data_IF_432938927540
#
_entry.id   IF_432938927540
#
_cell.length_a   1.000
_cell.length_b   1.000
_cell.length_c   1.000
_cell.angle_alpha   90.00
_cell.angle_beta   90.00
_cell.angle_gamma   90.00
#
_symmetry.space_group_name_H-M   'P 1'
#
loop_
_entity.id
_entity.type
_entity.pdbx_description
1 polymer ?
#
# COMPACT_ATOMS: atom_id res chain seq x y z
N UNK A 1 25.18 4.37 -2.84
CA UNK A 1 24.03 4.19 -2.74
C UNK A 1 23.34 3.18 -3.93
N UNK A 2 22.83 2.21 -3.40
CA UNK A 2 22.47 0.84 -4.22
C UNK A 2 21.51 0.99 -4.88
N UNK A 3 21.09 0.70 -6.38
CA UNK A 3 19.63 0.60 -7.03
C UNK A 3 18.51 0.62 -6.36
N UNK A 4 18.83 -0.30 -5.37
CA UNK A 4 17.33 -0.57 -4.75
C UNK A 4 16.89 0.08 -4.07
N UNK A 5 17.98 1.08 -3.23
CA UNK A 5 17.55 2.00 -2.53
C UNK A 5 16.91 3.09 -3.06
N UNK A 6 17.38 3.64 -4.07
CA UNK A 6 16.94 4.83 -5.28
C UNK A 6 15.52 4.51 -5.47
N UNK A 7 15.17 2.99 -6.08
CA UNK A 7 14.26 2.96 -6.47
C UNK A 7 12.92 3.07 -5.08
N UNK A 8 13.34 2.35 -3.94
CA UNK A 8 12.53 2.76 -3.04
C UNK A 8 12.39 4.01 -2.50
N UNK A 9 13.24 4.92 -2.50
CA UNK A 9 13.36 6.59 -2.40
C UNK A 9 12.49 6.88 -2.70
N UNK A 10 12.61 6.56 -4.01
CA UNK A 10 11.47 7.17 -5.46
C UNK A 10 10.18 6.94 -5.24
N UNK A 11 10.16 5.55 -4.65
CA UNK A 11 8.37 4.89 -5.15
C UNK A 11 8.19 5.50 -3.65
N UNK A 12 8.53 6.23 -2.63
CA UNK A 12 7.99 6.31 -1.10
C UNK A 12 7.94 7.96 -1.63
N UNK A 13 8.84 8.96 -2.17
CA UNK A 13 8.26 10.11 -2.40
C UNK A 13 7.08 10.12 -3.70
N UNK A 14 6.65 9.18 -4.80
CA UNK A 14 5.40 9.61 -4.96
C UNK A 14 4.32 9.09 -4.57
N UNK A 15 4.60 8.03 -3.92
CA UNK A 15 3.69 7.77 -3.07
C UNK A 15 3.17 9.06 -1.98
N UNK A 16 4.21 9.41 -1.38
CA UNK A 16 4.00 10.85 -0.33
C UNK A 16 3.44 12.10 -1.29
N UNK A 17 3.36 12.25 -2.65
CA UNK A 17 2.85 12.95 -3.12
C UNK A 17 1.39 12.90 -3.74
N UNK A 18 1.44 11.45 -3.83
CA UNK A 18 -0.10 10.59 -4.39
C UNK A 18 -1.04 11.31 -3.20
N UNK A 19 -0.40 10.27 -2.05
CA UNK A 19 -1.41 10.64 -0.22
C UNK A 19 -1.53 11.99 -0.12
N UNK A 20 -0.40 12.86 -0.24
CA UNK A 20 -0.82 14.61 -0.23
C UNK A 20 -2.19 15.05 -0.76
N UNK A 21 -2.23 14.58 -2.24
CA UNK A 21 -3.06 14.48 -3.77
C UNK A 21 -4.68 14.19 -2.78
N UNK A 22 -4.06 13.44 -2.46
CA UNK A 22 -5.91 11.86 -2.31
C UNK A 22 -6.03 12.98 -0.62
N UNK A 23 -5.24 13.05 0.25
CA UNK A 23 -5.26 14.15 1.74
C UNK A 23 -6.38 15.12 1.16
N UNK A 24 -5.98 16.27 0.48
CA UNK A 24 -6.11 17.58 -0.18
C UNK A 24 -7.70 17.56 -0.73
N UNK A 25 -7.64 16.14 -1.50
CA UNK A 25 -9.42 15.93 -1.78
C UNK A 25 -9.97 15.65 -0.72
N UNK A 26 -10.02 14.70 0.62
CA UNK A 26 -10.57 14.24 1.62
C UNK A 26 -10.48 15.76 2.22
N UNK A 27 -9.70 16.27 2.48
CA UNK A 27 -10.16 17.64 4.03
C UNK A 27 -11.74 18.20 2.89
N UNK A 28 -11.72 18.47 1.49
CA UNK A 28 -12.84 19.59 1.22
C UNK A 28 -14.18 18.48 1.41
N UNK A 29 -14.36 17.03 0.84
CA UNK A 29 -15.37 16.21 0.82
C UNK A 29 -16.00 15.51 1.97
N UNK A 30 -14.62 15.14 2.60
CA UNK A 30 -14.87 14.01 4.09
C UNK A 30 -15.15 12.92 3.39
N UNK A 31 -14.78 11.94 2.13
CA UNK A 31 -15.64 10.76 2.02
C UNK A 31 -14.49 9.69 2.63
N UNK A 32 -14.90 9.17 3.51
CA UNK A 32 -14.55 7.88 4.18
C UNK A 32 -13.20 6.90 3.66
N UNK A 33 -13.44 6.66 1.90
CA UNK A 33 -12.56 5.89 0.94
C UNK A 33 -11.52 6.46 0.87
N UNK A 34 -11.68 7.69 0.76
CA UNK A 34 -10.28 8.84 0.38
C UNK A 34 -9.48 8.98 1.76
N UNK A 35 -9.64 9.13 2.56
CA UNK A 35 -9.27 9.05 4.34
C UNK A 35 -8.56 7.56 4.13
N UNK A 36 -8.86 6.41 3.92
CA UNK A 36 -7.92 5.49 4.02
C UNK A 36 -7.26 5.02 2.67
N UNK A 37 -7.66 5.59 1.77
CA UNK A 37 -6.82 5.54 0.52
C UNK A 37 -5.40 6.51 0.53
N UNK A 38 -5.85 7.74 1.38
CA UNK A 38 -4.43 8.43 1.68
C UNK A 38 -3.87 8.02 2.79
N UNK A 39 -4.30 6.93 3.85
CA UNK A 39 -3.74 6.57 4.74
C UNK A 39 -3.03 5.87 4.29
N UNK A 40 -3.74 4.33 3.42
CA UNK A 40 -2.54 3.70 2.76
C UNK A 40 -1.71 4.04 1.97
N UNK A 41 -1.69 4.74 1.19
CA UNK A 41 -0.24 5.55 0.75
C UNK A 41 0.34 6.36 1.53
N UNK A 42 0.85 6.70 2.68
CA UNK A 42 0.93 7.22 3.54
C UNK A 42 2.03 6.08 4.29
N UNK A 43 1.27 5.48 5.05
CA UNK A 43 1.59 4.04 5.16
C UNK A 43 2.62 3.10 3.81
N UNK A 44 2.57 3.39 2.59
CA UNK A 44 3.20 2.78 1.58
C UNK A 44 4.57 3.60 1.69
N UNK A 45 4.45 5.27 1.73
CA UNK A 45 5.55 5.69 1.65
C UNK A 45 6.66 5.71 2.72
N UNK A 46 6.00 5.38 4.00
CA UNK A 46 6.61 5.18 5.08
C UNK A 46 7.53 3.62 4.93
N UNK A 47 7.15 2.51 4.40
CA UNK A 47 7.42 1.83 3.95
C UNK A 47 8.33 1.69 3.21
N UNK A 48 8.17 2.01 1.78
CA UNK A 48 9.55 2.36 0.96
C UNK A 48 10.70 3.33 1.24
N UNK A 49 10.07 4.15 2.02
CA UNK A 49 11.31 4.87 2.61
C UNK A 49 12.14 4.23 3.50
N UNK A 50 11.86 3.09 4.50
CA UNK A 50 12.13 2.89 5.79
C UNK A 50 13.04 1.74 4.59
N UNK A 51 12.42 0.68 3.69
CA UNK A 51 13.01 -0.04 2.76
C UNK A 51 14.47 1.30 2.08
N UNK A 52 14.27 1.97 1.82
CA UNK A 52 15.19 2.86 1.12
C UNK A 52 16.63 3.34 2.29
N UNK A 53 15.92 3.43 3.35
CA UNK A 53 16.63 3.74 5.08
C UNK A 53 17.93 2.58 5.20
N UNK A 54 16.88 1.62 4.96
CA UNK A 54 17.83 0.17 5.51
C UNK A 54 18.62 -0.26 4.64
N UNK A 55 18.54 -0.09 2.94
CA UNK A 55 19.40 -0.11 2.18
C UNK A 55 20.72 0.16 2.42
N UNK A 56 20.76 1.54 3.04
CA UNK A 56 21.84 2.26 3.23
C UNK A 56 22.56 2.26 4.27
N UNK A 57 21.56 1.91 5.68
CA UNK A 57 22.14 2.25 6.76
C UNK A 57 21.81 0.63 7.82
N UNK A 58 21.16 -0.29 6.96
CA UNK A 58 20.59 -1.39 7.44
C UNK A 58 20.27 -1.36 8.35
N UNK A 59 19.61 -2.65 8.98
CA UNK A 59 17.98 -2.49 9.46
C UNK A 59 18.26 -2.25 11.22
N UNK A 60 17.67 -1.29 11.95
CA UNK A 60 17.39 -1.32 13.18
C UNK A 60 15.77 -2.31 13.87
N UNK A 61 16.14 -2.87 14.90
CA UNK A 61 15.01 -3.40 15.48
C UNK A 61 13.51 -2.62 15.61
N UNK A 62 13.55 -1.30 15.50
CA UNK A 62 12.45 -0.41 15.73
C UNK A 62 12.11 -0.21 14.29
N UNK A 63 12.97 0.17 13.34
CA UNK A 63 12.50 0.55 11.99
C UNK A 63 12.31 -0.91 11.11
N UNK A 64 12.62 -1.86 11.64
CA UNK A 64 12.08 -3.25 10.63
C UNK A 64 10.24 -3.50 11.76
N UNK A 65 10.03 -3.12 13.17
CA UNK A 65 9.29 -3.01 13.59
C UNK A 65 7.88 -2.10 13.24
N UNK A 66 8.30 -1.17 12.81
CA UNK A 66 7.30 -0.26 12.25
C UNK A 66 6.96 -0.61 10.70
N UNK A 67 7.88 -0.83 10.11
CA UNK A 67 7.90 -1.30 8.74
C UNK A 67 7.40 -2.17 8.88
N UNK A 68 7.29 -3.51 9.57
CA UNK A 68 6.87 -4.66 8.96
C UNK A 68 5.11 -4.36 9.40
N UNK A 69 4.75 -3.48 10.27
CA UNK A 69 3.53 -3.17 10.44
C UNK A 69 3.03 -2.22 9.47
N UNK A 70 3.41 -1.43 9.38
CA UNK A 70 3.31 -0.22 8.29
C UNK A 70 2.63 -1.48 6.80
N UNK A 71 3.28 -2.03 6.52
CA UNK A 71 3.39 -2.95 5.20
C UNK A 71 2.14 -3.84 4.98
N UNK A 72 1.84 -4.37 6.35
CA UNK A 72 0.74 -5.28 6.43
C UNK A 72 -0.63 -4.03 6.10
N UNK A 73 -0.42 -2.97 6.89
CA UNK A 73 -1.25 -2.34 7.55
C UNK A 73 -1.93 -1.52 6.19
N UNK A 74 -0.56 -1.17 5.05
CA UNK A 74 -1.44 -0.12 4.09
C UNK A 74 -2.53 -1.21 3.16
N UNK A 75 -1.89 -2.36 2.90
CA UNK A 75 -2.80 -3.66 2.24
C UNK A 75 -4.40 -3.06 2.88
N UNK A 76 -4.18 -3.03 4.09
CA UNK A 76 -6.08 -3.41 4.89
C UNK A 76 -6.38 -1.90 5.19
N UNK A 77 -5.80 -1.15 4.77
CA UNK A 77 -6.14 0.55 4.48
C UNK A 77 -6.71 0.70 3.00
N UNK A 78 -5.92 0.15 2.11
CA UNK A 78 -6.53 -0.05 1.11
C UNK A 78 -8.28 -0.54 0.39
N UNK A 79 -7.66 -1.37 1.44
CA UNK A 79 -8.96 -2.96 1.28
C UNK A 79 -10.10 -2.30 1.56
N UNK A 80 -9.96 -1.59 3.36
CA UNK A 80 -10.69 -0.34 3.58
C UNK A 80 -11.60 0.64 2.59
N UNK A 81 -11.13 1.20 2.21
CA UNK A 81 -10.57 2.44 1.24
C UNK A 81 -11.79 1.94 0.39
N UNK A 82 -11.44 0.88 -0.41
CA UNK A 82 -12.05 -0.04 -1.36
C UNK A 82 -13.07 -0.16 -1.27
N UNK A 83 -13.61 -0.70 0.53
CA UNK A 83 -14.62 -1.07 0.69
C UNK A 83 -15.65 -0.39 0.77
N UNK A 84 -15.53 1.36 1.67
CA UNK A 84 -16.23 2.39 1.47
C UNK A 84 -16.52 2.68 0.40
N UNK A 85 -15.62 2.92 -1.21
CA UNK A 85 -15.64 3.04 -2.44
C UNK A 85 -17.17 2.08 -3.22
N UNK A 86 -16.61 0.76 -2.84
CA UNK A 86 -18.06 -0.01 -3.74
C UNK A 86 -19.26 -0.87 -3.17
N UNK A 87 -18.73 -0.92 -1.40
CA UNK A 87 -19.62 -1.72 -0.72
C UNK A 87 -20.38 -0.61 0.04
N UNK A 88 -20.23 0.89 0.17
CA UNK A 88 -20.95 1.33 1.32
C UNK A 88 -20.63 1.82 2.67
N UNK A 89 -20.97 2.43 3.11
CA UNK A 89 -20.43 2.69 4.53
C UNK A 89 -20.80 1.75 5.16
N UNK A 90 -21.80 0.70 5.46
CA UNK A 90 -22.10 -0.11 6.91
C UNK A 90 -20.67 -1.02 6.19
N UNK A 91 -20.85 -1.55 4.82
CA UNK A 91 -19.59 -2.55 4.62
C UNK A 91 -18.21 -2.26 4.87
N UNK A 92 -18.08 -0.73 4.49
CA UNK A 92 -17.13 -0.04 4.65
C UNK A 92 -16.51 -0.56 6.76
N UNK A 93 -17.21 -0.04 7.69
CA UNK A 93 -17.30 -0.09 8.72
C UNK A 93 -17.22 -1.04 9.53
N UNK A 94 -17.51 -2.38 8.75
CA UNK A 94 -17.68 -3.84 9.11
C UNK A 94 -16.08 -4.36 8.92
N UNK A 95 -15.66 -3.89 7.78
CA UNK A 95 -14.46 -4.36 7.21
C UNK A 95 -13.40 -3.85 8.00
N UNK A 96 -13.65 -2.66 8.10
CA UNK A 96 -12.76 -1.44 9.54
C UNK A 96 -12.69 -1.99 10.91
N UNK A 97 -14.00 -2.22 11.24
CA UNK A 97 -13.44 -2.99 12.72
C UNK A 97 -13.22 -4.37 12.49
N UNK A 98 -13.16 -5.20 11.45
CA UNK A 98 -12.32 -6.85 11.69
C UNK A 98 -11.30 -6.32 10.67
N UNK A 99 -10.28 -5.75 10.19
CA UNK A 99 -8.96 -5.21 10.09
C UNK A 99 -8.00 -4.60 10.87
N UNK A 100 -9.28 -3.93 11.48
CA UNK A 100 -8.87 -2.79 12.57
C UNK A 100 -8.33 -3.54 13.75
N UNK A 101 -9.17 -4.61 14.35
CA UNK A 101 -8.74 -5.48 15.68
C UNK A 101 -7.59 -6.65 15.16
N UNK A 102 -7.32 -6.97 14.32
CA UNK A 102 -6.36 -7.75 13.86
C UNK A 102 -5.14 -6.85 13.92
N UNK A 103 -5.10 -5.87 13.13
CA UNK A 103 -4.13 -4.88 13.40
C UNK A 103 -3.54 -3.86 14.23
N UNK A 104 -4.19 -3.98 15.26
CA UNK A 104 -4.23 -3.37 16.72
C UNK A 104 -3.10 -4.78 17.35
N UNK A 105 -4.20 -5.81 17.12
CA UNK A 105 -3.33 -6.93 17.58
C UNK A 105 -1.70 -7.32 17.28
N UNK A 106 -1.42 -7.54 15.68
CA UNK A 106 -0.61 -7.24 15.06
C UNK A 106 0.45 -5.87 15.78
N UNK A 107 -0.19 -4.78 15.80
CA UNK A 107 1.16 -3.64 16.53
C UNK A 107 1.43 -4.09 17.38
N UNK A 108 0.64 -4.92 18.53
CA UNK A 108 0.59 -4.98 19.91
C UNK A 108 2.02 -6.24 20.06
N UNK A 109 1.43 -7.05 19.16
CA UNK A 109 2.98 -8.23 19.13
C UNK A 109 4.00 -7.81 18.89
N UNK A 110 3.96 -7.07 17.68
CA UNK A 110 5.08 -6.43 16.98
C UNK A 110 5.90 -5.91 18.41
N UNK A 111 5.28 -4.91 18.62
CA UNK A 111 5.96 -4.18 20.16
C UNK A 111 6.72 -4.93 20.94
N UNK A 112 6.19 -5.95 21.46
CA UNK A 112 6.77 -7.13 22.16
C UNK A 112 7.46 -7.99 21.69
N UNK A 113 7.37 -8.36 20.57
CA UNK A 113 8.05 -9.62 19.76
C UNK A 113 9.55 -9.57 19.53
N UNK A 114 10.44 -10.54 20.03
CA UNK A 114 12.04 -10.61 20.05
C UNK A 114 12.20 -10.83 18.17
N UNK A 115 12.94 -9.59 18.04
CA UNK A 115 13.40 -9.71 16.82
C UNK A 115 15.13 -10.45 16.28
N UNK A 116 14.98 -10.55 15.06
CA UNK A 116 16.43 -11.51 15.05
C UNK A 116 17.14 -10.90 14.59
N UNK A 117 18.62 -10.04 15.21
CA UNK A 117 19.36 -9.30 15.16
C UNK A 117 20.47 -10.23 13.87
N UNK A 118 20.58 -11.20 14.14
CA UNK A 118 21.19 -11.85 13.04
C UNK A 118 20.72 -11.82 11.48
N UNK A 119 19.13 -12.17 11.48
CA UNK A 119 18.92 -12.06 10.18
C UNK A 119 18.91 -10.44 9.87
N UNK A 120 18.44 -9.80 10.93
CA UNK A 120 18.72 -7.80 10.11
C UNK A 120 19.95 -7.74 9.47
N UNK A 121 20.92 -8.28 10.43
CA UNK A 121 22.14 -7.80 9.79
C UNK A 121 22.80 -8.72 8.25
N UNK A 122 22.23 -9.73 8.28
CA UNK A 122 22.47 -10.21 6.85
C UNK A 122 21.60 -9.94 6.09
N UNK A 123 20.95 -9.08 6.12
CA UNK A 123 19.62 -8.75 5.29
C UNK A 123 20.43 -6.91 4.91
N UNK A 124 21.52 -7.18 5.13
CA UNK A 124 22.12 -5.61 4.68
C UNK A 124 22.62 -4.92 3.42
N UNK A 125 21.39 -4.27 2.85
CA UNK A 125 21.74 -3.91 1.33
C UNK A 125 20.75 -4.60 0.51
N UNK A 126 20.06 -5.11 1.04
CA UNK A 126 18.82 -6.67 0.81
C UNK A 126 17.17 -6.03 1.49
N UNK A 127 16.57 -6.81 0.98
CA UNK A 127 15.03 -6.66 1.21
C UNK A 127 14.90 -7.71 2.12
N UNK A 128 14.48 -7.93 3.32
CA UNK A 128 14.26 -8.47 4.73
C UNK A 128 12.15 -8.74 4.44
N UNK A 129 11.98 -10.26 4.73
CA UNK A 129 10.46 -10.25 4.82
C UNK A 129 9.72 -10.78 6.09
N UNK A 130 8.73 -11.58 6.69
CA UNK A 130 8.56 -11.85 7.97
C UNK A 130 10.01 -12.67 8.83
N UNK A 131 11.05 -13.13 8.18
CA UNK A 131 12.45 -13.75 8.65
C UNK A 131 13.11 -12.81 10.04
N UNK A 132 12.76 -11.36 9.83
CA UNK A 132 13.25 -10.55 10.77
C UNK A 132 12.71 -11.03 12.45
N UNK A 133 11.43 -11.50 12.69
CA UNK A 133 11.23 -11.97 13.38
C UNK A 133 11.64 -13.04 14.22
N UNK A 134 11.98 -13.53 15.51
CA UNK A 134 12.97 -14.59 15.64
C UNK A 134 11.48 -15.18 16.62
N UNK A 135 10.24 -14.68 16.97
CA UNK A 135 8.98 -15.63 16.93
C UNK A 135 8.31 -15.78 15.89
N UNK A 136 8.40 -16.61 14.84
CA UNK A 136 7.29 -16.59 13.87
C UNK A 136 5.62 -16.19 14.18
N UNK A 137 5.35 -16.33 15.47
CA UNK A 137 3.92 -16.01 15.54
C UNK A 137 3.40 -14.57 15.07
N UNK A 138 4.13 -13.69 15.18
CA UNK A 138 3.93 -12.53 14.56
C UNK A 138 3.71 -12.32 13.50
N UNK A 139 4.29 -13.26 12.28
CA UNK A 139 3.80 -13.47 11.50
C UNK A 139 2.65 -13.83 10.48
N UNK A 140 1.69 -14.50 11.36
CA UNK A 140 0.70 -14.87 11.17
C UNK A 140 -0.65 -13.79 11.04
N UNK A 141 -0.30 -12.44 11.60
CA UNK A 141 -1.27 -10.86 11.49
C UNK A 141 -1.16 -10.84 9.52
N UNK A 142 0.22 -10.35 9.18
CA UNK A 142 0.02 -10.40 8.04
C UNK A 142 -0.60 -10.95 7.21
N UNK A 143 -1.05 -12.07 6.88
CA UNK A 143 -2.13 -12.73 5.84
C UNK A 143 -3.33 -12.51 6.19
N UNK A 144 -3.49 -12.32 7.19
CA UNK A 144 -4.76 -12.11 8.16
C UNK A 144 -5.21 -10.18 7.75
N UNK A 145 -3.91 -9.71 7.40
CA UNK A 145 -4.52 -8.11 7.10
C UNK A 145 -4.52 -8.12 5.67
N UNK A 146 -3.48 -8.86 4.81
CA UNK A 146 -3.18 -8.27 3.58
C UNK A 146 -3.97 -9.27 2.29
N UNK A 147 -4.36 -10.40 2.97
CA UNK A 147 -5.16 -10.95 1.91
C UNK A 147 -6.41 -10.52 1.52
N UNK A 148 -7.67 -10.54 3.09
CA UNK A 148 -8.95 -9.64 2.43
C UNK A 148 -8.35 -8.03 2.11
N UNK A 149 -7.48 -7.70 2.55
CA UNK A 149 -7.14 -5.82 2.06
C UNK A 149 -7.01 -6.18 0.75
N UNK A 150 -6.17 -7.07 0.25
CA UNK A 150 -6.04 -7.23 -1.24
C UNK A 150 -6.81 -7.86 -2.33
N UNK A 151 -8.07 -8.67 -1.70
CA UNK A 151 -8.73 -9.23 -2.09
C UNK A 151 -10.08 -7.87 -2.85
N UNK A 152 -10.11 -7.16 -1.54
CA UNK A 152 -10.68 -5.75 -1.68
C UNK A 152 -10.70 -4.75 -2.10
N UNK A 153 -8.80 -4.71 -2.40
CA UNK A 153 -8.67 -3.83 -3.33
C UNK A 153 -8.54 -4.28 -5.19
N UNK A 154 -8.44 -5.26 -5.32
CA UNK A 154 -8.25 -5.88 -6.69
C UNK A 154 -10.12 -6.00 -6.94
N UNK A 155 -10.62 -6.68 -6.22
CA UNK A 155 -11.99 -6.78 -6.57
C UNK A 155 -12.69 -5.22 -6.23
N UNK A 156 -12.58 -4.53 -5.76
CA UNK A 156 -13.28 -2.99 -5.72
C UNK A 156 -12.56 -2.39 -6.93
N UNK A 157 -11.39 -2.55 -7.27
CA UNK A 157 -10.42 -2.40 -8.76
C UNK A 157 -11.46 -2.18 -10.02
N UNK A 158 -11.60 -3.60 -9.91
CA UNK A 158 -12.36 -4.73 -10.90
C UNK A 158 -13.88 -4.36 -11.01
N UNK A 159 -14.56 -4.37 -10.14
CA UNK A 159 -15.90 -3.40 -10.20
C UNK A 159 -15.98 -2.22 -10.33
N UNK A 160 -15.51 -1.53 -9.74
CA UNK A 160 -15.04 -0.09 -10.41
C UNK A 160 -15.39 0.05 -12.14
N UNK A 161 -14.32 -0.69 -12.48
CA UNK A 161 -14.20 -0.44 -14.07
C UNK A 161 -15.14 -1.39 -14.68
N UNK A 162 -15.44 -2.14 -14.26
CA UNK A 162 -17.05 -2.79 -14.74
C UNK A 162 -18.17 -2.22 -15.01
N UNK A 163 -18.26 -1.49 -13.83
CA UNK A 163 -19.40 -0.22 -13.84
C UNK A 163 -18.71 0.95 -14.67
N UNK A 164 -18.22 1.45 -14.58
CA UNK A 164 -17.55 2.55 -15.28
C UNK A 164 -16.95 2.92 -16.52
N UNK A 165 -16.10 1.58 -17.16
CA UNK A 165 -15.49 1.40 -18.20
C UNK A 165 -15.01 2.24 -18.63
N UNK A 166 -14.19 3.32 -17.81
CA UNK A 166 -13.30 4.11 -18.15
C UNK A 166 -11.19 3.65 -17.86
N UNK A 167 -11.23 3.92 -19.11
CA UNK A 167 -9.67 3.68 -19.66
C UNK A 167 -8.52 4.50 -18.48
N UNK A 168 -9.07 5.16 -18.00
CA UNK A 168 -8.40 5.37 -16.47
C UNK A 168 -8.19 4.55 -15.14
N UNK A 169 -9.49 3.95 -15.23
CA UNK A 169 -9.65 2.65 -14.32
C UNK A 169 -8.98 1.36 -14.28
N UNK A 170 -7.77 1.47 -15.95
CA UNK A 170 -7.52 0.36 -16.25
C UNK A 170 -5.73 0.43 -15.69
N UNK A 171 -5.74 1.92 -15.92
CA UNK A 171 -4.59 2.19 -14.72
C UNK A 171 -4.38 2.10 -13.56
N UNK A 172 -5.53 2.38 -12.62
CA UNK A 172 -5.20 1.91 -11.48
C UNK A 172 -5.59 0.26 -11.17
N UNK A 173 -6.20 -0.20 -12.03
CA UNK A 173 -6.18 -2.00 -12.05
C UNK A 173 -5.00 -2.53 -12.09
N UNK A 174 -4.52 -2.12 -12.80
CA UNK A 174 -2.59 -2.65 -13.92
C UNK A 174 -1.90 -2.39 -12.16
N UNK A 175 -1.87 -0.93 -11.94
CA UNK A 175 -0.78 -0.80 -10.55
C UNK A 175 -1.14 -1.63 -9.16
N UNK A 176 -2.41 -1.58 -9.53
CA UNK A 176 -2.69 -3.17 -7.88
C UNK A 176 -2.23 -4.01 -8.31
N UNK A 177 -2.53 -4.43 -9.54
CA UNK A 177 -2.32 -5.73 -9.53
C UNK A 177 -0.38 -6.06 -9.71
N UNK A 178 -0.11 -4.78 -10.12
CA UNK A 178 1.60 -4.87 -10.14
C UNK A 178 2.31 -4.72 -8.47
N UNK A 179 1.47 -4.19 -7.84
CA UNK A 179 1.80 -3.99 -6.33
C UNK A 179 1.56 -5.69 -5.97
N UNK A 180 0.60 -6.15 -5.86
CA UNK A 180 0.23 -7.05 -5.08
C UNK A 180 0.95 -8.48 -6.03
N UNK A 181 1.31 -8.27 -7.03
CA UNK A 181 2.30 -9.20 -7.35
C UNK A 181 3.32 -8.95 -7.01
N UNK A 182 3.97 -7.89 -6.92
CA UNK A 182 5.57 -7.65 -6.41
C UNK A 182 5.67 -8.60 -4.74
N UNK A 183 4.40 -7.87 -4.29
CA UNK A 183 4.68 -8.42 -2.64
C UNK A 183 4.39 -10.04 -2.58
N UNK A 184 3.81 -10.70 -3.30
CA UNK A 184 3.52 -12.18 -3.96
C UNK A 184 4.82 -12.72 -4.32
N UNK A 185 5.60 -12.24 -5.53
CA UNK A 185 6.67 -13.03 -5.52
C UNK A 185 8.03 -12.70 -4.29
N UNK A 186 7.87 -11.70 -3.53
CA UNK A 186 8.55 -11.89 -2.43
C UNK A 186 8.48 -12.84 -1.52
N UNK A 187 7.22 -13.22 -1.32
CA UNK A 187 6.94 -14.32 -0.11
C UNK A 187 7.38 -15.81 -1.16
N UNK A 188 7.39 -15.66 -2.40
CA UNK A 188 8.18 -16.63 -3.33
C UNK A 188 9.23 -17.40 -3.41
N UNK A 189 10.07 -15.84 -2.65
CA UNK A 189 11.74 -16.42 -2.88
C UNK A 189 12.22 -15.13 -3.76
N UNK A 190 11.47 -14.10 -3.93
CA UNK A 190 11.86 -13.42 -4.94
C UNK A 190 12.04 -11.81 -4.44
N UNK A 191 12.77 -11.67 -4.02
CA UNK A 191 12.46 -10.47 -2.96
C UNK A 191 12.84 -8.95 -3.55
N UNK A 192 13.83 -9.44 -4.87
CA UNK A 192 14.81 -8.12 -5.67
C UNK A 192 13.68 -7.21 -6.52
N UNK A 193 12.67 -7.91 -6.52
CA UNK A 193 11.64 -7.58 -7.88
C UNK A 193 10.91 -6.59 -6.97
N UNK A 194 10.73 -6.65 -5.68
CA UNK A 194 9.85 -5.72 -4.88
C UNK A 194 10.30 -3.88 -5.07
N UNK A 195 11.35 -3.18 -5.27
CA UNK A 195 11.86 -2.37 -5.40
C UNK A 195 10.50 -1.76 -6.64
N UNK A 196 11.47 -2.08 -8.15
CA UNK A 196 11.02 -1.87 -9.20
C UNK A 196 9.21 -2.31 -9.33
N UNK A 197 8.45 -3.34 -8.28
CA UNK A 197 7.30 -3.43 -8.33
C UNK A 197 6.57 -2.05 -7.70
N UNK A 198 7.05 -2.09 -6.61
CA UNK A 198 6.60 -0.83 -5.72
C UNK A 198 6.46 0.36 -6.90
N UNK A 199 7.47 0.70 -7.43
CA UNK A 199 7.75 1.81 -7.91
C UNK A 199 7.15 1.89 -9.04
N UNK A 200 6.84 0.97 -10.13
CA UNK A 200 5.94 0.82 -11.42
C UNK A 200 4.32 1.33 -10.83
N UNK A 201 4.37 0.21 -9.68
CA UNK A 201 2.62 0.06 -9.22
C UNK A 201 2.19 1.07 -8.90
N UNK A 202 2.76 2.21 -8.03
CA UNK A 202 2.49 3.13 -7.46
C UNK A 202 2.16 4.50 -8.33
N UNK A 203 3.02 4.40 -9.31
CA UNK A 203 3.53 5.45 -10.13
C UNK A 203 2.36 5.41 -11.39
N UNK A 204 2.05 3.78 -11.62
CA UNK A 204 0.36 3.74 -12.33
C UNK A 204 -0.67 3.70 -11.74
N UNK A 205 -0.77 4.16 -10.48
CA UNK A 205 -1.84 3.92 -9.72
C UNK A 205 -2.31 5.73 -9.67
N UNK A 206 -0.87 6.50 -9.66
CA UNK A 206 -1.11 7.66 -9.19
C UNK A 206 -1.36 8.84 -11.11
N UNK A 207 -0.85 8.20 -11.70
CA UNK A 207 -1.42 8.42 -13.28
C UNK A 207 -2.58 8.37 -13.61
N UNK A 208 -3.39 7.07 -13.23
CA UNK A 208 -4.54 6.99 -13.13
C UNK A 208 -5.76 7.15 -12.30
N UNK A 209 -4.95 8.12 -11.38
CA UNK A 209 -5.95 8.72 -10.56
C UNK A 209 -5.77 10.37 -11.33
N UNK A 210 -5.13 11.09 -11.67
CA UNK A 210 -4.40 12.00 -11.97
C UNK A 210 -5.48 12.50 -13.11
N UNK A 211 -5.75 11.26 -14.31
CA UNK A 211 -6.28 11.02 -15.17
C UNK A 211 -7.47 11.50 -14.97
N UNK A 212 -8.07 10.52 -13.85
CA UNK A 212 -9.23 10.43 -13.41
C UNK A 212 -9.78 12.16 -12.78
N UNK A 213 -9.12 12.42 -12.08
CA UNK A 213 -9.29 13.87 -11.34
C UNK A 213 -9.33 15.07 -12.74
N UNK A 214 -8.59 14.87 -14.01
CA UNK A 214 -8.20 15.79 -15.27
C UNK A 214 -9.88 15.69 -15.64
N UNK A 215 -10.24 14.51 -16.31
CA UNK A 215 -11.66 14.21 -16.42
C UNK A 215 -12.73 14.48 -16.04
N UNK A 216 -12.61 14.40 -14.00
CA UNK A 216 -13.69 14.98 -13.87
C UNK A 216 -14.06 16.63 -13.79
N UNK A 217 -12.81 17.30 -13.86
CA UNK A 217 -12.40 18.86 -14.23
C UNK A 217 -13.19 19.22 -15.70
N UNK A 218 -12.79 18.55 -16.59
CA UNK A 218 -13.10 18.88 -17.58
C UNK A 218 -14.91 18.39 -17.97
N UNK A 219 -15.56 17.89 -17.47
CA UNK A 219 -16.52 17.33 -17.31
C UNK A 219 -17.46 18.63 -16.54
N UNK A 220 -16.77 19.12 -15.28
CA UNK A 220 -17.43 20.02 -14.77
C UNK A 220 -17.43 21.58 -15.08
N UNK A 221 -16.51 22.01 -16.45
CA UNK A 221 -16.05 22.66 -17.26
C UNK A 221 -17.44 22.79 -18.51
N UNK A 222 -17.55 21.72 -18.51
CA UNK A 222 -18.49 21.36 -19.93
C UNK A 222 -18.17 20.97 -21.09
N UNK A 223 -16.66 21.08 -20.98
CA UNK A 223 -15.97 20.69 -21.98
C UNK A 223 -15.89 18.87 -22.61
N UNK A 224 -16.80 18.85 -23.38
CA UNK A 224 -16.98 17.50 -23.73
C UNK A 224 -15.66 17.06 -24.81
N UNK A 225 -15.15 15.82 -23.60
CA UNK A 225 -13.63 14.96 -24.91
C UNK A 225 -14.45 14.68 -26.14
N UNK A 226 -14.10 15.41 -27.03
CA UNK A 226 -14.23 14.04 -28.27
C UNK A 226 -13.24 12.85 -28.46
N UNK A 227 -14.04 11.65 -28.45
CA UNK A 227 -13.73 10.50 -28.17
C UNK A 227 -12.23 10.38 -28.28
#
# INVERSE_FOLDING_TARGET
>A
MTAAAVLHGVAGLVASFFAYDVWRGYARHRAPSAFWWGAALALFAFSALADAVASIAGWSPWLYRLWYVAAAWLVAAFGIGSAYLVLGRRAGHAVLAVLGLVGLAMLWSALRAPVDAAALAAAMGGTIGGEGWADPAVRRFSPMLTVPGSLMLLGGAAVAWARTRHAYGLWIAGGTVVLAGGGALTRLGLPQVLPLANLLGVWLLYRGHRLAREAKGRRQRGEHASV
#
